data_IF_200189629470
#
_entry.id   IF_200189629470
#
_cell.length_a   1.000
_cell.length_b   1.000
_cell.length_c   1.000
_cell.angle_alpha   90.00
_cell.angle_beta   90.00
_cell.angle_gamma   90.00
#
_symmetry.space_group_name_H-M   'P 1'
#
loop_
_entity.id
_entity.type
_entity.pdbx_description
1 polymer ?
#
# COMPACT_ATOMS: atom_id res chain seq x y z
N UNK A 1 -14.82 12.34 19.40
CA UNK A 1 -13.56 11.86 19.43
C UNK A 1 -12.73 11.56 18.07
N UNK A 2 -11.52 11.86 18.06
CA UNK A 2 -10.41 11.47 16.97
C UNK A 2 -9.55 10.50 17.92
N UNK A 3 -8.62 9.30 17.12
CA UNK A 3 -7.88 8.59 17.39
C UNK A 3 -6.38 8.47 16.51
N UNK A 4 -5.36 9.25 17.43
CA UNK A 4 -4.32 9.45 16.70
C UNK A 4 -3.57 7.96 17.40
N UNK A 5 -2.84 6.85 16.94
CA UNK A 5 -1.99 5.68 17.45
C UNK A 5 -0.40 5.98 17.01
N UNK A 6 0.07 5.43 17.61
CA UNK A 6 1.83 5.98 18.34
C UNK A 6 2.19 6.24 16.94
N UNK A 7 3.03 7.78 17.05
CA UNK A 7 4.28 8.14 16.09
C UNK A 7 3.44 8.48 14.77
N UNK A 8 1.65 8.64 15.07
CA UNK A 8 1.69 9.46 13.89
C UNK A 8 1.55 10.74 13.35
N UNK A 9 2.06 11.08 12.19
CA UNK A 9 2.95 12.14 11.68
C UNK A 9 1.38 13.01 11.19
N UNK A 10 1.58 14.20 10.83
CA UNK A 10 0.34 15.14 10.56
C UNK A 10 0.78 16.17 10.04
N UNK A 11 0.32 16.45 8.35
CA UNK A 11 1.16 17.89 8.00
C UNK A 11 0.35 18.85 8.50
N UNK A 12 1.05 20.41 8.51
CA UNK A 12 -0.07 21.21 8.93
C UNK A 12 -0.88 21.70 8.40
N UNK A 13 -2.10 22.55 9.00
CA UNK A 13 -3.77 22.90 7.78
C UNK A 13 -4.35 22.13 7.62
N UNK A 14 -4.33 20.64 8.02
CA UNK A 14 -5.15 19.84 8.00
C UNK A 14 -6.36 19.80 8.83
N UNK A 15 -7.80 19.09 8.59
CA UNK A 15 -8.69 18.67 9.05
C UNK A 15 -8.73 17.35 9.45
N UNK A 16 -9.20 17.01 10.72
CA UNK A 16 -9.69 15.67 11.07
C UNK A 16 -10.79 15.80 11.62
N UNK A 17 -11.92 14.80 11.18
CA UNK A 17 -13.51 14.50 11.19
C UNK A 17 -13.49 13.64 12.43
N UNK A 18 -14.64 14.07 13.09
CA UNK A 18 -15.03 13.15 14.09
C UNK A 18 -15.00 11.79 13.96
N UNK A 19 -14.56 11.03 15.03
CA UNK A 19 -14.85 9.62 14.83
C UNK A 19 -13.03 9.03 14.11
N UNK A 20 -12.95 10.00 13.19
CA UNK A 20 -11.22 9.14 12.31
C UNK A 20 -10.37 8.80 13.39
N UNK A 21 -9.77 7.74 12.83
CA UNK A 21 -8.64 6.86 13.52
C UNK A 21 -7.66 6.66 12.03
N UNK A 22 -6.27 7.13 12.26
CA UNK A 22 -4.71 7.78 12.03
C UNK A 22 -4.54 6.07 12.43
N UNK A 23 -4.08 5.52 11.74
CA UNK A 23 -3.20 4.37 12.18
C UNK A 23 -1.63 4.86 12.97
N UNK A 24 -0.79 3.91 14.03
CA UNK A 24 0.36 4.11 14.27
C UNK A 24 1.56 4.07 12.36
N UNK A 25 2.45 5.52 12.86
CA UNK A 25 3.63 5.58 12.25
C UNK A 25 2.83 5.71 10.77
N UNK A 26 1.49 6.58 10.71
CA UNK A 26 1.16 7.23 9.85
C UNK A 26 1.52 8.15 9.24
N UNK A 27 1.44 8.93 7.83
CA UNK A 27 1.89 9.83 7.48
C UNK A 27 0.61 11.04 6.97
N UNK A 28 0.08 11.61 7.71
CA UNK A 28 -1.47 12.09 7.38
C UNK A 28 -0.71 13.48 6.05
N UNK A 29 -1.24 13.65 5.40
CA UNK A 29 -0.90 14.86 4.26
C UNK A 29 -1.89 15.52 3.39
N UNK A 30 -3.19 15.14 3.80
CA UNK A 30 -4.69 15.83 3.53
C UNK A 30 -6.06 15.09 4.50
N UNK A 31 -6.65 16.05 4.18
CA UNK A 31 -7.85 15.70 5.60
C UNK A 31 -8.47 14.79 5.78
N UNK A 32 -8.70 13.95 6.62
CA UNK A 32 -9.23 13.07 7.04
C UNK A 32 -10.91 13.11 7.66
N UNK A 33 -11.62 12.81 6.56
CA UNK A 33 -13.00 12.99 6.81
C UNK A 33 -13.43 12.05 7.87
N UNK A 34 -14.65 12.60 8.42
CA UNK A 34 -15.09 11.81 10.23
C UNK A 34 -15.57 10.30 9.65
N UNK A 35 -15.32 9.77 10.60
CA UNK A 35 -15.27 8.05 10.66
C UNK A 35 -14.15 7.13 10.29
N UNK A 36 -13.55 7.55 9.13
CA UNK A 36 -12.72 7.21 8.20
C UNK A 36 -11.38 6.38 9.05
N UNK A 37 -10.64 5.41 7.77
CA UNK A 37 -9.54 4.76 9.16
C UNK A 37 -8.35 4.79 8.02
N UNK A 38 -7.59 5.86 8.58
CA UNK A 38 -6.03 6.18 7.83
C UNK A 38 -4.92 5.43 7.85
N UNK A 39 -4.08 4.60 7.22
CA UNK A 39 -3.21 3.97 7.64
C UNK A 39 -1.56 4.58 6.75
N UNK A 40 -0.59 4.17 6.54
CA UNK A 40 0.95 4.04 5.65
C UNK A 40 1.35 5.50 6.19
N UNK A 41 2.43 5.83 5.07
CA UNK A 41 3.14 7.09 4.61
C UNK A 41 3.46 7.02 3.55
N UNK A 42 2.79 8.17 2.46
CA UNK A 42 1.70 8.69 2.82
C UNK A 42 0.18 8.10 3.17
N UNK A 43 -0.59 8.64 4.54
CA UNK A 43 -1.66 7.43 4.91
C UNK A 43 -2.94 7.71 3.41
N UNK A 44 -3.43 6.59 3.43
CA UNK A 44 -4.24 6.18 2.55
C UNK A 44 -5.62 5.31 3.59
N UNK A 45 -6.17 5.35 2.90
CA UNK A 45 -7.66 3.93 3.62
C UNK A 45 -7.55 3.21 4.36
N UNK A 46 -7.41 2.33 4.89
CA UNK A 46 -6.96 1.20 5.40
C UNK A 46 -7.35 0.07 4.77
N UNK A 47 -7.97 -0.10 4.20
CA UNK A 47 -8.34 -1.42 2.90
C UNK A 47 -7.15 -1.01 1.75
N UNK A 48 -6.91 0.17 1.27
CA UNK A 48 -5.93 0.47 0.18
C UNK A 48 -4.40 -0.06 0.85
N UNK A 49 -4.29 0.38 2.15
CA UNK A 49 -3.31 -0.21 2.62
C UNK A 49 -3.17 -1.49 2.82
N UNK A 50 -3.73 -1.76 3.68
CA UNK A 50 -3.86 -3.72 3.61
C UNK A 50 -3.71 -4.21 2.33
N UNK A 51 -4.08 -3.75 1.02
CA UNK A 51 -4.01 -4.32 -0.31
C UNK A 51 -2.82 -4.56 -0.36
N UNK A 52 -2.02 -3.24 -0.32
CA UNK A 52 -1.01 -3.04 -0.98
C UNK A 52 0.82 -3.57 -0.22
N UNK A 53 0.14 -3.72 1.09
CA UNK A 53 0.81 -4.45 1.94
C UNK A 53 1.16 -6.57 1.58
N UNK A 54 -0.01 -6.57 1.57
CA UNK A 54 -0.67 -8.01 0.91
C UNK A 54 -0.09 -8.15 -0.39
N UNK A 55 0.14 -7.24 -1.58
CA UNK A 55 0.43 -7.40 -2.58
C UNK A 55 2.65 -7.09 -2.39
N UNK A 56 3.19 -6.56 -1.10
CA UNK A 56 4.44 -6.46 -1.21
C UNK A 56 4.64 -7.60 -0.60
N UNK A 57 3.99 -8.54 -0.02
CA UNK A 57 4.22 -9.88 0.91
C UNK A 57 3.98 -10.89 -0.46
N UNK A 58 3.24 -10.73 -1.11
CA UNK A 58 3.40 -12.31 -2.33
C UNK A 58 4.51 -11.04 -3.59
N UNK A 59 4.70 -10.01 -3.56
CA UNK A 59 6.08 -9.66 -4.76
C UNK A 59 7.11 -10.60 -5.15
N UNK A 60 7.82 -11.34 -4.03
CA UNK A 60 8.76 -12.19 -4.08
C UNK A 60 8.12 -13.50 -5.33
N UNK A 61 7.07 -14.20 -4.89
CA UNK A 61 6.54 -15.16 -5.41
C UNK A 61 5.81 -14.43 -7.40
N UNK A 62 5.43 -13.52 -7.50
CA UNK A 62 5.07 -13.10 -8.50
C UNK A 62 6.39 -12.58 -9.64
N UNK A 63 7.35 -12.23 -8.69
CA UNK A 63 8.96 -12.30 -9.56
C UNK A 63 9.17 -13.68 -10.14
N UNK A 64 9.12 -14.76 -9.39
CA UNK A 64 9.55 -15.95 -9.83
C UNK A 64 8.63 -16.50 -11.14
N UNK A 65 6.84 -16.19 -10.72
CA UNK A 65 6.39 -16.52 -11.63
C UNK A 65 6.73 -15.29 -12.95
N UNK A 66 6.91 -14.36 -13.13
CA UNK A 66 7.01 -13.71 -14.24
C UNK A 66 8.64 -14.30 -14.66
N UNK A 67 9.85 -14.49 -14.42
CA UNK A 67 10.91 -15.32 -14.87
C UNK A 67 10.49 -16.72 -14.98
N UNK A 68 9.74 -17.44 -14.54
CA UNK A 68 9.26 -18.87 -15.30
C UNK A 68 8.73 -18.71 -16.40
N UNK A 69 7.12 -17.56 -16.66
CA UNK A 69 6.81 -17.11 -18.01
C UNK A 69 7.83 -16.59 -18.90
N UNK A 70 8.66 -15.89 -18.56
CA UNK A 70 9.64 -15.67 -19.68
C UNK A 70 10.58 -16.69 -20.05
N UNK A 71 11.35 -17.28 -19.09
CA UNK A 71 11.94 -19.13 -20.10
C UNK A 71 10.49 -19.64 -20.57
N UNK A 72 9.33 -19.97 -20.58
CA UNK A 72 8.34 -20.70 -20.87
C UNK A 72 8.11 -19.76 -22.34
N UNK A 73 8.04 -18.57 -22.18
CA UNK A 73 7.74 -17.92 -24.17
C UNK A 73 9.17 -18.19 -24.73
N UNK A 74 10.41 -17.83 -23.92
CA UNK A 74 11.70 -17.78 -24.93
C UNK A 74 11.74 -19.00 -25.38
N UNK A 75 11.52 -20.59 -24.73
CA UNK A 75 10.97 -22.03 -25.30
C UNK A 75 10.28 -21.86 -26.82
N UNK A 76 9.17 -21.00 -26.67
CA UNK A 76 7.90 -21.00 -27.64
C UNK A 76 8.23 -20.22 -28.79
N UNK A 77 9.05 -18.84 -28.84
CA UNK A 77 9.15 -18.08 -29.72
C UNK A 77 10.15 -18.88 -30.56
N UNK A 78 11.12 -19.77 -29.91
CA UNK A 78 12.27 -20.12 -30.98
C UNK A 78 13.20 -19.50 -31.45
N UNK A 79 13.65 -18.34 -30.64
CA UNK A 79 14.71 -17.63 -30.44
C UNK A 79 16.34 -18.92 -30.05
N UNK A 80 16.31 -20.16 -30.31
CA UNK A 80 17.35 -21.57 -29.71
C UNK A 80 17.52 -21.97 -31.22
N UNK A 81 17.52 -21.22 -32.64
CA UNK A 81 18.04 -21.62 -33.73
C UNK A 81 17.91 -20.82 -34.40
N UNK A 82 19.16 -20.13 -34.16
CA UNK A 82 20.04 -19.10 -35.37
C UNK A 82 21.17 -19.09 -34.94
#
# INVERSE_FOLDING_TARGET
>A
RVILAGQAGLAGHLEVGDGAIVGAQAGVMKDVPPKDFVMGSPAMSHLQTKKLIANMVTLPKLKEKVKQLEEAVGKLSGEGSI
#
